data_IF_132600559958
#
_entry.id   IF_132600559958
#
_cell.length_a   1.000
_cell.length_b   1.000
_cell.length_c   1.000
_cell.angle_alpha   90.00
_cell.angle_beta   90.00
_cell.angle_gamma   90.00
#
_symmetry.space_group_name_H-M   'P 1'
#
loop_
_entity.id
_entity.type
_entity.pdbx_description
1 polymer ?
#
# COMPACT_ATOMS: atom_id res chain seq x y z
N UNK A 1 31.96 24.33 -32.67
CA UNK A 1 31.92 24.25 -31.40
C UNK A 1 30.89 24.80 -31.14
N UNK A 2 29.62 24.21 -31.72
CA UNK A 2 28.44 24.97 -30.85
C UNK A 2 28.32 24.01 -29.57
N UNK A 3 27.63 24.51 -28.10
CA UNK A 3 27.94 24.38 -27.03
C UNK A 3 26.48 23.19 -27.00
N UNK A 4 26.61 21.86 -26.63
CA UNK A 4 25.83 20.97 -26.06
C UNK A 4 24.29 21.81 -25.50
N UNK A 5 22.84 21.25 -26.07
CA UNK A 5 22.18 21.98 -25.33
C UNK A 5 22.43 21.02 -23.72
N UNK A 6 22.07 21.87 -22.75
CA UNK A 6 22.08 21.08 -21.83
C UNK A 6 21.12 20.66 -21.30
N UNK A 7 21.11 19.71 -21.06
CA UNK A 7 19.80 18.65 -20.16
C UNK A 7 18.74 19.04 -19.41
N UNK A 8 17.73 19.57 -19.86
CA UNK A 8 16.54 20.16 -18.74
C UNK A 8 16.45 19.77 -17.96
N UNK A 9 16.79 19.74 -16.38
CA UNK A 9 16.68 18.93 -15.63
C UNK A 9 15.34 18.84 -15.54
N UNK A 10 14.54 17.99 -15.08
CA UNK A 10 13.22 17.61 -14.56
C UNK A 10 12.33 18.16 -13.17
N UNK A 11 12.10 19.00 -13.53
CA UNK A 11 11.26 19.78 -12.45
C UNK A 11 11.04 18.76 -10.89
N UNK A 12 11.44 19.07 -9.90
CA UNK A 12 10.99 17.92 -9.19
C UNK A 12 9.48 17.73 -8.64
N UNK A 13 9.69 16.60 -8.60
CA UNK A 13 8.00 16.07 -8.07
C UNK A 13 7.23 16.58 -7.40
N UNK A 14 6.04 17.42 -7.67
CA UNK A 14 5.19 18.09 -6.37
C UNK A 14 4.67 17.04 -5.14
N UNK A 15 4.53 17.21 -3.95
CA UNK A 15 4.06 16.23 -2.84
C UNK A 15 2.67 16.34 -3.14
N UNK A 16 1.77 17.06 -3.99
CA UNK A 16 0.47 16.75 -4.51
C UNK A 16 0.73 15.40 -5.81
N UNK A 17 1.61 15.63 -6.37
CA UNK A 17 1.66 14.48 -7.28
C UNK A 17 2.49 12.69 -6.88
N UNK A 18 3.26 13.10 -5.87
CA UNK A 18 3.42 11.93 -5.02
C UNK A 18 1.83 11.33 -4.08
N UNK A 19 1.48 12.05 -3.71
CA UNK A 19 -0.08 11.73 -2.88
C UNK A 19 -1.05 11.24 -3.72
N UNK A 20 -1.16 12.06 -4.89
CA UNK A 20 -2.05 11.32 -6.20
C UNK A 20 -1.34 9.24 -6.71
N UNK A 21 0.10 9.83 -7.26
CA UNK A 21 0.57 9.24 -7.34
C UNK A 21 0.91 7.54 -6.42
N UNK A 22 1.38 7.59 -5.17
CA UNK A 22 0.89 6.34 -4.08
C UNK A 22 -0.08 6.01 -4.30
N UNK A 23 -1.02 6.76 -4.12
CA UNK A 23 -2.78 6.19 -4.22
C UNK A 23 -2.97 5.35 -5.38
N UNK A 24 -2.79 5.88 -6.47
CA UNK A 24 -3.23 5.47 -7.80
C UNK A 24 -2.45 4.11 -7.97
N UNK A 25 -1.08 4.29 -7.87
CA UNK A 25 0.30 3.16 -8.09
C UNK A 25 -0.27 2.13 -7.35
N UNK A 26 -0.88 1.92 -6.15
CA UNK A 26 -1.24 1.19 -5.37
C UNK A 26 -2.47 1.02 -5.92
N UNK A 27 -3.54 1.18 -6.36
CA UNK A 27 -4.81 0.71 -6.64
C UNK A 27 -4.65 0.22 -8.60
N UNK A 28 -3.62 0.70 -9.36
CA UNK A 28 -2.77 -0.08 -10.44
C UNK A 28 -2.04 -1.66 -10.04
N UNK A 29 -1.03 -1.48 -9.04
CA UNK A 29 -0.71 -2.62 -8.70
C UNK A 29 -1.37 -3.50 -8.36
N UNK A 30 -2.43 -3.20 -7.23
CA UNK A 30 -3.28 -4.41 -6.73
C UNK A 30 -4.53 -4.87 -7.79
N UNK A 31 -4.64 -3.86 -8.48
CA UNK A 31 -5.56 -4.32 -9.92
C UNK A 31 -4.91 -5.48 -10.63
N UNK A 32 -4.05 -5.08 -11.13
CA UNK A 32 -2.72 -6.68 -11.84
C UNK A 32 -2.22 -7.57 -10.73
N UNK A 33 -2.35 -7.09 -9.91
CA UNK A 33 -1.57 -8.71 -8.95
C UNK A 33 -3.35 -9.28 -8.45
N UNK A 34 -4.35 -8.31 -8.87
CA UNK A 34 -5.97 -9.71 -8.37
C UNK A 34 -6.36 -10.57 -9.69
N UNK A 35 -5.78 -10.16 -11.19
CA UNK A 35 -5.30 -10.89 -11.90
C UNK A 35 -4.93 -12.47 -11.97
N UNK A 36 -4.21 -12.65 -11.09
CA UNK A 36 -3.45 -13.27 -10.67
C UNK A 36 -3.67 -14.06 -9.18
N UNK A 37 -4.15 -13.18 -8.32
CA UNK A 37 -4.30 -13.80 -7.01
C UNK A 37 -4.49 -15.17 -6.50
N UNK A 38 -5.12 -15.75 -7.11
CA UNK A 38 -5.43 -17.37 -6.62
C UNK A 38 -4.65 -18.65 -7.89
N UNK A 39 -3.36 -17.74 -8.65
CA UNK A 39 -2.46 -18.57 -9.19
C UNK A 39 -1.27 -18.67 -8.71
N UNK A 40 -0.90 -19.95 -8.89
CA UNK A 40 0.48 -20.17 -8.83
C UNK A 40 1.16 -19.67 -9.67
N UNK A 41 3.08 -19.84 -9.86
CA UNK A 41 3.57 -19.10 -11.13
C UNK A 41 3.36 -20.31 -12.21
N UNK A 42 3.35 -21.52 -11.81
CA UNK A 42 2.59 -22.78 -12.76
C UNK A 42 1.31 -22.32 -13.59
N UNK A 43 0.45 -21.70 -12.91
CA UNK A 43 -0.70 -21.73 -14.04
C UNK A 43 -0.41 -20.07 -14.34
N UNK A 44 0.04 -18.98 -13.81
CA UNK A 44 0.51 -18.01 -14.45
C UNK A 44 1.03 -17.91 -15.80
N UNK A 45 2.06 -18.69 -15.32
CA UNK A 45 2.49 -18.80 -17.00
C UNK A 45 1.77 -20.19 -18.04
N UNK A 46 1.03 -20.65 -17.28
CA UNK A 46 0.16 -21.62 -18.56
C UNK A 46 -1.25 -20.47 -19.21
N UNK A 47 -1.63 -19.64 -18.28
CA UNK A 47 -2.30 -18.75 -18.97
C UNK A 47 -1.79 -18.21 -19.99
N UNK A 48 -0.88 -16.97 -19.31
CA UNK A 48 -0.17 -15.73 -20.12
C UNK A 48 0.91 -16.04 -20.67
N UNK A 49 1.39 -17.25 -20.21
CA UNK A 49 2.56 -17.60 -21.27
C UNK A 49 3.82 -17.73 -20.57
N UNK A 50 5.47 -18.18 -21.03
CA UNK A 50 6.20 -17.98 -19.93
C UNK A 50 6.77 -17.11 -19.31
N UNK A 51 6.53 -15.90 -19.52
CA UNK A 51 7.00 -14.60 -19.02
C UNK A 51 5.93 -13.76 -18.07
N UNK A 52 4.80 -14.66 -17.84
CA UNK A 52 3.95 -14.74 -16.80
C UNK A 52 2.47 -13.10 -17.23
N UNK A 53 1.49 -12.69 -16.64
CA UNK A 53 1.62 -11.48 -16.89
C UNK A 53 1.78 -10.17 -17.22
N UNK A 54 1.77 -9.78 -17.78
CA UNK A 54 2.35 -8.56 -18.86
C UNK A 54 2.08 -6.98 -18.62
N UNK A 55 0.40 -6.88 -18.79
CA UNK A 55 -0.24 -5.74 -18.74
C UNK A 55 -1.59 -5.92 -18.74
N UNK A 56 -2.38 -4.90 -18.26
CA UNK A 56 -3.72 -5.23 -17.71
C UNK A 56 -5.08 -5.19 -18.59
N UNK A 57 -4.44 -5.23 -19.92
CA UNK A 57 -4.82 -5.55 -21.39
C UNK A 57 -5.65 -7.18 -21.25
N UNK A 58 -4.67 -7.95 -20.65
CA UNK A 58 -4.93 -9.33 -21.16
C UNK A 58 -5.45 -9.68 -19.69
N UNK A 59 -6.47 -8.78 -19.24
CA UNK A 59 -7.50 -9.38 -18.44
C UNK A 59 -8.89 -9.50 -18.98
N UNK A 60 -9.05 -10.88 -18.44
CA UNK A 60 -10.54 -11.62 -19.50
C UNK A 60 -11.65 -10.97 -19.46
N UNK A 61 -11.83 -9.65 -18.79
CA UNK A 61 -13.06 -8.98 -18.10
C UNK A 61 -12.63 -7.84 -17.85
N UNK A 62 -13.21 -6.65 -17.50
CA UNK A 62 -13.50 -5.63 -16.23
C UNK A 62 -12.12 -5.93 -15.39
N UNK A 63 -11.68 -4.92 -15.37
CA UNK A 63 -10.15 -4.67 -14.55
C UNK A 63 -10.60 -4.08 -13.08
N UNK A 64 -10.45 -5.17 -12.16
CA UNK A 64 -11.09 -4.29 -10.54
C UNK A 64 -9.96 -4.49 -9.90
N UNK A 65 -9.85 -3.31 -8.85
CA UNK A 65 -9.02 -3.51 -7.84
C UNK A 65 -9.30 -4.12 -6.37
N UNK A 66 -9.22 -4.62 -5.38
CA UNK A 66 -9.31 -5.96 -4.84
C UNK A 66 -9.88 -5.06 -3.02
N UNK A 67 -10.08 -5.38 -2.01
CA UNK A 67 -10.33 -4.41 -0.67
C UNK A 67 -9.43 -4.31 -0.07
N UNK A 68 -8.01 -4.83 -0.76
CA UNK A 68 -7.13 -3.82 -0.28
C UNK A 68 -6.85 -2.06 -0.49
N UNK A 69 -6.95 -1.74 -2.12
CA UNK A 69 -7.60 -0.11 -2.30
C UNK A 69 -8.41 -0.06 -1.66
N UNK A 70 -9.87 -0.59 -1.80
CA UNK A 70 -11.33 -0.40 -0.76
C UNK A 70 -10.43 0.70 0.56
N UNK A 71 -9.77 -0.53 1.61
CA UNK A 71 -9.86 -0.32 2.59
C UNK A 71 -8.48 0.67 2.82
N UNK A 72 -8.12 0.58 1.63
CA UNK A 72 -7.05 2.10 1.46
C UNK A 72 -7.49 3.32 1.26
N UNK A 73 -8.19 3.36 0.64
CA UNK A 73 -9.61 4.72 0.60
C UNK A 73 -9.93 5.14 1.29
N UNK A 74 -11.03 3.92 2.33
CA UNK A 74 -11.27 4.37 3.54
C UNK A 74 -10.16 4.87 4.90
N UNK A 75 -8.79 4.42 4.71
CA UNK A 75 -7.65 4.69 5.17
C UNK A 75 -7.85 6.30 4.88
N UNK A 76 -7.46 7.05 3.94
CA UNK A 76 -7.44 8.16 3.16
C UNK A 76 -8.90 8.98 4.09
N UNK A 77 -9.70 8.15 3.67
CA UNK A 77 -11.16 8.77 4.41
C UNK A 77 -11.05 9.29 6.05
N UNK A 78 -10.47 8.15 7.04
CA UNK A 78 -10.22 8.38 8.36
C UNK A 78 -10.02 9.27 8.58
N UNK A 79 -8.64 9.64 7.53
CA UNK A 79 -7.13 10.68 8.02
C UNK A 79 -8.05 12.01 7.32
N UNK A 80 -8.28 12.01 6.61
CA UNK A 80 -9.03 13.35 6.25
C UNK A 80 -10.01 13.82 7.01
N UNK A 81 -11.06 12.79 7.80
CA UNK A 81 -11.78 13.35 8.86
C UNK A 81 -11.13 13.44 9.88
N UNK A 82 -9.97 12.80 10.88
CA UNK A 82 -9.08 13.68 12.02
C UNK A 82 -8.70 14.46 11.27
N UNK A 83 -7.96 15.08 10.45
CA UNK A 83 -7.13 15.98 9.98
C UNK A 83 -8.49 17.36 9.96
N UNK A 84 -9.90 17.10 9.59
CA UNK A 84 -11.13 18.24 9.66
C UNK A 84 -11.03 18.82 11.22
N UNK A 85 -11.22 17.56 11.75
CA UNK A 85 -11.86 17.84 13.50
C UNK A 85 -10.18 18.42 13.98
N UNK A 86 -8.98 18.04 13.53
CA UNK A 86 -7.47 19.29 13.77
C UNK A 86 -7.76 20.27 13.54
N UNK A 87 -8.10 20.46 12.28
CA UNK A 87 -8.19 22.32 11.78
C UNK A 87 -9.13 22.75 12.46
N UNK A 88 -10.29 22.34 13.00
CA UNK A 88 -10.90 23.21 13.71
C UNK A 88 -10.98 22.87 15.33
N UNK A 89 -9.59 22.47 15.30
CA UNK A 89 -9.34 22.87 16.62
C UNK A 89 -9.87 21.68 17.71
N UNK A 90 -10.31 20.63 17.53
CA UNK A 90 -11.40 19.96 18.24
C UNK A 90 -10.53 18.84 18.34
N UNK A 91 -10.36 17.86 19.21
CA UNK A 91 -9.38 16.72 19.73
C UNK A 91 -10.48 15.18 19.24
N UNK A 92 -9.47 14.81 18.29
CA UNK A 92 -10.05 13.41 18.04
C UNK A 92 -9.33 12.16 18.30
N UNK A 93 -9.89 10.98 18.67
CA UNK A 93 -9.29 9.78 18.59
C UNK A 93 -9.09 9.50 17.35
N UNK A 94 -7.67 9.09 16.57
CA UNK A 94 -7.28 9.02 15.15
C UNK A 94 -7.52 7.69 14.70
N UNK A 95 -7.54 6.46 15.92
CA UNK A 95 -7.67 5.06 15.95
C UNK A 95 -8.94 4.83 15.92
N UNK A 96 -9.85 5.45 16.78
CA UNK A 96 -11.14 5.56 16.79
C UNK A 96 -11.96 5.46 15.13
N UNK A 97 -11.41 7.04 14.91
CA UNK A 97 -12.09 7.77 13.29
C UNK A 97 -11.27 6.73 12.63
N UNK A 98 -10.26 6.02 12.10
CA UNK A 98 -10.10 5.14 11.67
C UNK A 98 -11.03 3.56 11.62
N UNK A 99 -10.87 3.16 12.95
CA UNK A 99 -12.34 1.53 13.31
C UNK A 99 -13.32 2.18 12.94
N UNK A 100 -13.86 3.47 13.10
CA UNK A 100 -15.42 4.34 12.99
C UNK A 100 -15.07 3.88 10.59
N UNK A 101 -14.34 4.45 10.14
CA UNK A 101 -14.46 3.97 8.67
C UNK A 101 -14.75 2.79 8.31
N UNK A 102 -13.64 1.72 8.81
CA UNK A 102 -13.43 0.55 8.65
C UNK A 102 -15.15 -0.26 8.73
N UNK A 103 -15.44 0.03 9.95
CA UNK A 103 -16.66 -0.17 10.00
C UNK A 103 -18.26 -0.15 8.65
N UNK A 104 -18.01 1.40 8.75
CA UNK A 104 -18.80 1.81 7.42
C UNK A 104 -18.24 1.02 6.09
N UNK A 105 -17.09 0.55 5.94
CA UNK A 105 -16.90 -0.14 5.21
C UNK A 105 -17.14 -1.42 5.01
N UNK A 106 -17.28 -2.34 6.46
CA UNK A 106 -17.54 -3.25 6.85
C UNK A 106 -19.17 -3.75 6.21
N UNK A 107 -19.49 -2.63 6.67
CA UNK A 107 -21.85 -2.58 6.34
C UNK A 107 -21.69 -2.49 4.28
N UNK A 108 -21.00 -1.91 4.05
CA UNK A 108 -20.77 -2.09 2.54
C UNK A 108 -20.58 -3.19 2.01
N UNK A 109 -19.69 -4.37 2.71
CA UNK A 109 -19.71 -5.46 2.39
C UNK A 109 -20.69 -6.57 2.92
N UNK A 110 -22.21 -5.83 3.33
CA UNK A 110 -23.34 -6.68 3.74
C UNK A 110 -22.58 -7.57 5.04
N UNK A 111 -21.55 -7.06 5.72
CA UNK A 111 -21.43 -8.20 6.80
C UNK A 111 -21.83 -7.10 8.25
N UNK A 112 -23.03 -7.88 9.01
CA UNK A 112 -23.75 -7.35 10.14
C UNK A 112 -22.30 -7.34 11.47
N UNK A 113 -21.62 -6.44 12.17
CA UNK A 113 -21.30 -6.23 13.34
C UNK A 113 -21.69 -7.19 14.25
N UNK A 114 -21.42 -7.69 15.50
CA UNK A 114 -21.19 -7.82 16.67
C UNK A 114 -22.64 -6.87 17.41
N UNK A 115 -23.92 -6.82 17.94
CA UNK A 115 -24.80 -6.43 18.65
C UNK A 115 -23.80 -4.72 19.25
N UNK A 116 -23.02 -5.05 19.74
CA UNK A 116 -22.24 -4.00 20.41
C UNK A 116 -21.46 -2.96 19.92
N UNK A 117 -21.11 -3.24 18.06
CA UNK A 117 -20.45 -2.54 17.70
C UNK A 117 -21.26 -0.80 17.27
N UNK A 118 -20.11 0.39 17.11
CA UNK A 118 -21.13 1.31 17.15
C UNK A 118 -21.42 1.67 15.93
N UNK A 119 -22.37 2.29 15.50
CA UNK A 119 -23.21 2.90 14.29
C UNK A 119 -22.68 3.85 13.58
N UNK A 120 -21.33 3.80 12.88
CA UNK A 120 -20.81 5.24 12.53
C UNK A 120 -21.76 6.15 11.61
N UNK A 121 -21.36 7.64 11.45
CA UNK A 121 -22.50 8.05 10.61
C UNK A 121 -21.65 8.09 9.14
N UNK A 122 -22.61 7.95 8.37
CA UNK A 122 -22.30 7.74 6.55
C UNK A 122 -21.39 8.79 6.28
N UNK A 123 -19.97 8.73 5.49
CA UNK A 123 -19.57 9.92 4.73
C UNK A 123 -19.81 9.48 3.27
N UNK A 124 -19.52 10.49 2.68
CA UNK A 124 -19.56 10.70 0.92
C UNK A 124 -19.03 9.26 0.60
N UNK A 125 -18.01 8.55 1.07
CA UNK A 125 -17.21 7.46 0.65
C UNK A 125 -17.93 6.67 0.18
N UNK A 126 -19.01 6.17 0.92
CA UNK A 126 -19.72 5.06 1.27
C UNK A 126 -20.95 4.77 0.27
N UNK A 127 -21.18 5.91 -0.60
CA UNK A 127 -22.27 5.72 -1.30
C UNK A 127 -21.11 5.47 -3.08
N UNK A 128 -19.77 5.13 -2.85
CA UNK A 128 -19.33 4.89 -3.99
C UNK A 128 -19.72 3.32 -4.58
N UNK A 129 -20.16 3.18 -5.35
CA UNK A 129 -20.67 1.72 -6.02
C UNK A 129 -19.50 0.61 -5.76
N UNK A 130 -18.62 1.29 -6.42
CA UNK A 130 -17.06 0.30 -6.91
C UNK A 130 -16.29 0.35 -5.39
N UNK A 131 -17.04 0.55 -4.32
CA UNK A 131 -16.41 0.17 -2.80
C UNK A 131 -17.03 -0.56 -1.96
N UNK A 132 -18.37 -1.07 -2.53
CA UNK A 132 -19.37 -1.98 -2.53
C UNK A 132 -19.93 -3.65 -3.14
N UNK A 133 -18.53 -3.93 -3.47
CA UNK A 133 -18.36 -5.40 -3.76
C UNK A 133 -17.33 -5.92 -3.02
N UNK A 134 -18.09 -6.59 -2.91
CA UNK A 134 -16.67 -7.92 -1.90
C UNK A 134 -16.22 -8.24 -2.92
N UNK A 135 -14.44 -7.97 -2.72
CA UNK A 135 -13.12 -8.55 -3.52
C UNK A 135 -12.00 -8.92 -2.51
N UNK A 136 -12.51 -10.32 -1.98
CA UNK A 136 -11.27 -10.77 -1.20
C UNK A 136 -10.72 -10.40 -0.05
N UNK A 137 -11.40 -9.11 0.51
CA UNK A 137 -10.62 -8.75 2.01
C UNK A 137 -9.89 -9.73 2.94
N UNK A 138 -9.17 -9.67 3.31
CA UNK A 138 -7.90 -10.16 4.43
C UNK A 138 -9.15 -10.81 5.51
N UNK A 139 -9.42 -12.59 5.92
CA UNK A 139 -10.26 -12.86 6.95
C UNK A 139 -10.04 -12.14 8.09
N UNK A 140 -8.70 -12.04 8.99
CA UNK A 140 -8.53 -10.60 9.81
C UNK A 140 -9.45 -9.67 9.92
N UNK A 141 -9.22 -9.01 8.41
CA UNK A 141 -10.28 -7.64 8.22
C UNK A 141 -11.25 -7.56 8.80
N UNK A 142 -12.21 -8.97 8.31
CA UNK A 142 -13.27 -8.97 8.40
C UNK A 142 -13.52 -9.41 9.67
N UNK A 143 -12.97 -10.41 10.08
CA UNK A 143 -13.54 -11.05 11.26
C UNK A 143 -12.94 -10.31 12.74
N UNK A 144 -12.30 -9.76 12.51
CA UNK A 144 -11.86 -8.15 13.53
C UNK A 144 -12.88 -7.18 13.38
N UNK A 145 -13.20 -6.72 12.45
CA UNK A 145 -14.37 -5.60 12.44
C UNK A 145 -15.42 -6.21 13.39
N UNK A 146 -15.91 -7.20 12.44
CA UNK A 146 -16.93 -8.48 12.99
C UNK A 146 -17.54 -7.98 14.70
N UNK A 147 -16.22 -8.13 15.36
CA UNK A 147 -15.93 -8.53 16.61
C UNK A 147 -17.22 -7.18 17.13
N UNK A 148 -16.77 -6.32 16.63
CA UNK A 148 -17.55 -4.90 17.29
C UNK A 148 -16.54 -4.51 18.58
N UNK A 149 -15.61 -5.48 18.42
CA UNK A 149 -14.40 -4.84 19.61
C UNK A 149 -13.13 -3.83 18.85
N UNK A 150 -12.82 -2.28 19.65
CA UNK A 150 -11.90 -1.25 18.61
C UNK A 150 -10.28 -2.39 19.22
N UNK A 151 -9.96 -2.95 18.42
CA UNK A 151 -8.77 -3.53 18.63
C UNK A 151 -7.30 -2.85 19.32
N UNK A 152 -6.65 -3.14 19.72
CA UNK A 152 -5.52 -2.58 20.13
C UNK A 152 -4.48 -2.75 20.37
N UNK A 153 -3.17 -2.42 20.79
CA UNK A 153 -1.74 -2.93 20.53
C UNK A 153 -1.54 -3.99 22.01
N UNK A 154 -1.92 -3.36 22.82
CA UNK A 154 -1.90 -4.24 24.13
C UNK A 154 -3.26 -5.14 24.18
N UNK A 155 -4.45 -5.37 23.35
CA UNK A 155 -5.62 -5.75 23.77
C UNK A 155 -6.21 -6.08 22.08
N UNK A 156 -5.49 -6.91 21.61
CA UNK A 156 -5.67 -7.07 19.83
C UNK A 156 -7.09 -7.77 20.00
N UNK A 157 -7.43 -7.30 19.13
CA UNK A 157 -8.66 -8.74 17.92
C UNK A 157 -7.68 -9.54 16.99
N UNK A 158 -7.55 -10.85 16.52
CA UNK A 158 -6.63 -11.64 15.87
C UNK A 158 -5.75 -11.72 16.01
N UNK A 159 -5.20 -12.12 17.99
CA UNK A 159 -3.86 -11.77 18.26
C UNK A 159 -2.93 -12.82 17.31
N UNK A 160 -3.30 -14.12 16.11
CA UNK A 160 -2.29 -14.93 15.53
C UNK A 160 -1.86 -14.16 14.22
N UNK A 161 -3.52 -13.05 13.92
CA UNK A 161 -3.01 -12.58 11.90
C UNK A 161 -2.29 -11.76 12.07
N UNK A 162 -1.19 -12.76 10.71
CA UNK A 162 -0.08 -12.02 10.36
C UNK A 162 0.17 -11.85 9.07
N UNK A 163 -1.60 -11.66 8.43
CA UNK A 163 -1.33 -11.40 6.47
C UNK A 163 -1.20 -10.25 6.59
N UNK A 164 -0.87 -9.83 5.55
CA UNK A 164 -0.71 -8.50 4.38
C UNK A 164 -1.51 -7.50 4.55
N UNK A 165 -3.33 -7.98 5.21
CA UNK A 165 -4.42 -7.42 4.86
C UNK A 165 -4.12 -5.86 5.49
N UNK A 166 -3.38 -6.00 6.46
CA UNK A 166 -3.19 -4.41 7.52
C UNK A 166 -2.23 -3.25 6.28
N UNK A 167 -1.23 -4.11 5.53
CA UNK A 167 -0.23 -3.15 5.17
C UNK A 167 -0.64 -2.92 3.70
N UNK A 168 -1.35 -3.87 3.24
CA UNK A 168 -1.64 -3.42 2.05
C UNK A 168 -2.70 -1.77 2.09
N UNK A 169 -3.09 -1.76 3.53
CA UNK A 169 -4.21 -0.33 3.08
C UNK A 169 -3.42 0.76 4.35
N UNK A 170 -1.96 0.50 4.27
CA UNK A 170 -1.43 1.65 5.16
C UNK A 170 -0.39 2.49 4.66
N UNK A 171 0.05 2.75 3.37
CA UNK A 171 0.32 3.84 2.13
C UNK A 171 -0.27 5.41 2.31
N UNK A 172 -1.06 5.51 2.83
CA UNK A 172 -2.21 6.83 3.30
C UNK A 172 -1.80 7.18 4.57
N UNK A 173 -1.17 6.61 5.20
CA UNK A 173 -0.27 7.22 6.75
C UNK A 173 0.85 8.11 6.68
N UNK A 174 1.53 7.23 5.67
CA UNK A 174 2.79 7.89 5.23
C UNK A 174 2.75 9.67 4.24
N UNK A 175 1.48 9.88 3.80
CA UNK A 175 1.19 10.74 2.87
C UNK A 175 0.90 11.91 3.87
N UNK A 176 0.39 12.03 5.15
CA UNK A 176 0.09 12.94 5.99
C UNK A 176 1.66 14.14 6.20
N UNK A 177 1.62 14.83 5.80
CA UNK A 177 2.78 15.81 6.05
C UNK A 177 2.42 16.85 7.06
N UNK A 178 3.71 17.09 7.72
CA UNK A 178 3.58 18.14 8.94
C UNK A 178 3.50 18.05 10.37
N UNK A 179 3.98 16.10 10.30
CA UNK A 179 3.61 15.33 11.48
C UNK A 179 5.36 14.83 11.63
N UNK A 180 6.00 14.38 12.47
CA UNK A 180 6.87 13.32 12.42
C UNK A 180 6.84 12.32 11.80
N UNK A 181 7.72 11.83 11.50
CA UNK A 181 7.55 10.34 10.79
C UNK A 181 7.48 9.44 12.38
N UNK A 182 7.33 9.54 13.37
CA UNK A 182 7.46 8.73 14.25
C UNK A 182 5.82 8.17 14.50
N UNK A 183 5.18 10.10 14.67
CA UNK A 183 3.91 9.44 14.50
C UNK A 183 3.05 8.81 13.49
N UNK A 184 3.85 8.85 12.25
CA UNK A 184 3.26 8.25 11.24
C UNK A 184 3.30 6.74 11.21
N UNK A 185 4.66 6.02 11.94
CA UNK A 185 4.96 5.01 12.69
C UNK A 185 3.84 4.45 13.41
N UNK A 186 3.46 5.33 14.96
CA UNK A 186 2.64 5.05 15.36
C UNK A 186 1.21 4.88 15.33
N UNK A 187 0.76 6.03 14.53
CA UNK A 187 -0.76 6.20 13.74
C UNK A 187 -1.37 4.35 12.88
N UNK A 188 -0.14 4.03 12.34
CA UNK A 188 0.00 3.17 11.48
C UNK A 188 -0.32 1.73 11.91
N UNK A 189 0.73 1.33 13.17
CA UNK A 189 0.70 0.26 13.95
C UNK A 189 -0.48 0.39 14.98
N UNK A 190 -0.92 1.49 15.41
CA UNK A 190 -2.39 1.75 15.82
C UNK A 190 -3.16 1.01 14.66
N UNK A 191 -3.38 1.52 13.71
CA UNK A 191 -4.29 0.80 12.67
C UNK A 191 -4.50 -0.36 12.15
N UNK A 192 -2.93 -0.84 12.26
CA UNK A 192 -2.89 -2.43 11.90
C UNK A 192 -3.58 -2.98 13.05
N UNK A 193 -3.91 -2.87 14.24
CA UNK A 193 -3.86 -3.51 15.80
C UNK A 193 -5.56 -3.70 15.43
N UNK A 194 -6.21 -2.57 15.10
CA UNK A 194 -7.69 -2.76 14.72
C UNK A 194 -8.15 -4.15 14.28
N UNK A 195 -7.50 -5.00 13.64
CA UNK A 195 -7.70 -5.90 12.83
C UNK A 195 -6.47 -7.11 12.64
N UNK A 196 -5.19 -6.55 12.95
CA UNK A 196 -4.39 -7.56 13.16
C UNK A 196 -3.53 -7.47 14.48
N UNK A 197 -3.74 -8.55 15.07
CA UNK A 197 -2.79 -8.35 16.54
C UNK A 197 -1.51 -9.38 16.39
N UNK A 198 -1.15 -9.60 15.42
CA UNK A 198 0.13 -10.47 15.65
C UNK A 198 1.59 -9.19 15.76
N UNK A 199 2.80 -9.10 16.01
CA UNK A 199 3.83 -8.42 15.63
C UNK A 199 4.36 -8.06 13.81
N UNK A 200 4.31 -9.66 13.60
CA UNK A 200 4.45 -9.89 11.80
C UNK A 200 3.15 -8.88 11.32
N UNK A 201 2.14 -8.70 11.32
CA UNK A 201 1.32 -7.27 10.69
C UNK A 201 1.92 -6.31 11.17
N UNK A 202 1.99 -6.10 12.59
CA UNK A 202 1.86 -4.30 13.03
C UNK A 202 3.52 -3.54 12.62
N UNK A 203 4.55 -4.57 12.80
CA UNK A 203 6.14 -3.58 12.24
C UNK A 203 6.11 -3.51 11.29
N UNK A 204 5.71 -4.76 10.17
CA UNK A 204 5.99 -4.52 7.84
C UNK A 204 4.95 -2.92 8.27
N UNK A 205 3.51 -3.33 8.97
CA UNK A 205 2.69 -2.03 8.35
C UNK A 205 2.94 -0.67 8.95
N UNK A 206 3.88 -0.84 10.16
CA UNK A 206 4.88 0.70 10.59
C UNK A 206 5.86 1.08 9.52
N UNK A 207 6.39 0.15 9.46
CA UNK A 207 7.43 -0.02 8.65
C UNK A 207 7.57 0.46 7.42
N UNK A 208 6.19 0.19 6.33
CA UNK A 208 5.76 0.53 5.39
C UNK A 208 5.29 2.09 5.14
N UNK A 209 4.62 2.67 6.23
CA UNK A 209 4.01 3.41 6.25
C UNK A 209 5.21 4.74 6.17
N UNK A 210 6.47 4.17 7.50
CA UNK A 210 7.48 5.45 7.47
C UNK A 210 8.46 5.36 6.14
N UNK A 211 8.06 4.00 5.42
CA UNK A 211 8.69 4.15 3.93
C UNK A 211 8.05 4.67 2.80
N UNK A 212 6.48 5.14 3.07
CA UNK A 212 5.90 6.19 2.24
C UNK A 212 6.24 7.30 2.62
N UNK A 213 6.80 7.74 4.10
CA UNK A 213 6.53 9.04 4.21
C UNK A 213 7.70 9.72 3.77
N UNK A 214 9.08 8.84 3.94
CA UNK A 214 10.28 9.26 3.77
C UNK A 214 10.47 9.33 2.02
N UNK A 215 9.54 8.88 1.49
CA UNK A 215 9.32 9.04 -0.32
C UNK A 215 8.58 10.57 -0.45
N UNK A 216 7.48 10.56 0.09
CA UNK A 216 6.44 11.22 -0.36
C UNK A 216 7.25 12.65 0.68
N UNK A 217 6.80 13.05 1.35
CA UNK A 217 7.58 13.83 2.77
C UNK A 217 8.81 14.37 2.64
N UNK A 218 9.91 13.78 2.92
CA UNK A 218 10.92 13.58 3.05
C UNK A 218 12.15 13.97 1.68
N UNK A 219 11.09 13.30 0.43
CA UNK A 219 11.63 13.25 -0.66
C UNK A 219 12.81 12.48 -0.65
N UNK A 220 13.16 11.46 0.04
CA UNK A 220 14.29 10.59 0.35
C UNK A 220 14.48 9.97 -0.84
N UNK A 221 16.19 9.57 -1.77
CA UNK A 221 16.17 8.57 -2.60
C UNK A 221 15.92 7.21 -1.84
N UNK A 222 15.19 6.14 -3.10
CA UNK A 222 14.82 5.13 -2.64
C UNK A 222 15.64 4.16 -1.86
N UNK A 223 16.71 4.07 -1.87
CA UNK A 223 17.71 3.18 -1.51
C UNK A 223 17.96 3.65 0.39
N UNK A 224 17.62 5.07 0.58
CA UNK A 224 18.11 5.46 1.51
C UNK A 224 16.56 5.56 2.76
N UNK A 225 15.53 5.97 2.03
CA UNK A 225 14.30 5.44 1.90
C UNK A 225 14.01 4.50 2.84
N UNK A 226 14.44 2.91 2.21
CA UNK A 226 14.36 1.93 2.69
C UNK A 226 15.58 1.30 3.47
N UNK A 227 16.72 2.18 3.71
CA UNK A 227 17.41 1.61 4.63
C UNK A 227 17.37 2.73 6.03
N UNK A 228 16.76 3.45 5.79
CA UNK A 228 16.07 4.54 7.05
C UNK A 228 14.50 3.82 7.57
N UNK A 229 13.88 3.33 6.54
CA UNK A 229 12.55 2.20 7.35
C UNK A 229 12.92 0.66 7.80
N UNK A 230 14.47 0.42 7.62
CA UNK A 230 15.26 -0.67 7.98
C UNK A 230 15.32 -0.26 9.35
N UNK A 231 16.21 0.36 9.69
CA UNK A 231 16.68 1.42 10.55
C UNK A 231 15.91 1.18 11.69
N UNK A 232 14.63 2.19 11.19
CA UNK A 232 13.46 2.29 12.48
C UNK A 232 12.91 1.10 12.97
N UNK A 233 12.76 0.29 12.30
CA UNK A 233 11.60 -1.22 12.29
C UNK A 233 13.21 -1.58 13.30
N UNK A 234 14.55 -1.50 13.61
CA UNK A 234 15.04 -2.26 14.66
C UNK A 234 15.49 -1.94 15.39
N UNK A 235 15.06 -0.22 15.75
CA UNK A 235 15.11 0.15 16.82
C UNK A 235 13.76 -0.02 18.24
N UNK A 236 12.52 -0.87 17.88
CA UNK A 236 11.59 -1.50 17.87
C UNK A 236 12.46 -1.95 19.74
N UNK A 237 11.65 -1.66 20.70
CA UNK A 237 12.02 -2.77 21.66
C UNK A 237 11.85 -4.02 21.81
N UNK A 238 11.11 -4.75 20.43
CA UNK A 238 10.67 -6.28 20.51
C UNK A 238 10.41 -5.87 19.02
N UNK A 239 11.79 -5.44 18.43
CA UNK A 239 12.19 -5.66 17.36
C UNK A 239 11.78 -7.09 16.20
N UNK A 240 11.23 -7.48 14.91
CA UNK A 240 10.70 -8.86 14.32
C UNK A 240 11.77 -9.37 13.95
N UNK A 241 12.67 -10.13 14.33
CA UNK A 241 13.96 -10.83 13.46
C UNK A 241 13.60 -10.68 11.90
N UNK A 242 12.30 -11.85 11.97
CA UNK A 242 11.91 -12.07 10.30
C UNK A 242 11.74 -10.63 9.54
N UNK A 243 11.34 -9.97 10.10
CA UNK A 243 11.25 -8.82 9.57
C UNK A 243 12.33 -8.31 9.16
N UNK A 244 13.38 -8.06 9.79
CA UNK A 244 14.41 -7.41 10.22
C UNK A 244 15.50 -8.17 8.69
N UNK A 245 15.52 -9.48 8.87
CA UNK A 245 16.17 -10.68 7.99
C UNK A 245 15.54 -10.34 6.80
N UNK A 246 14.08 -10.34 6.33
CA UNK A 246 13.88 -10.66 5.25
C UNK A 246 14.33 -8.81 4.33
N UNK A 247 14.30 -7.59 5.27
CA UNK A 247 14.55 -6.48 4.69
C UNK A 247 15.68 -6.41 4.29
N UNK A 248 16.61 -6.67 5.31
CA UNK A 248 18.10 -7.03 5.29
C UNK A 248 18.39 -7.88 3.40
N UNK A 249 17.76 -8.86 3.43
CA UNK A 249 17.81 -9.87 1.90
C UNK A 249 17.37 -8.58 1.07
N UNK A 250 16.19 -8.31 1.15
CA UNK A 250 15.18 -7.48 0.21
C UNK A 250 16.68 -6.35 -0.58
N UNK A 251 17.20 -5.77 0.55
CA UNK A 251 18.38 -5.02 0.24
C UNK A 251 19.54 -5.19 -0.49
N UNK A 252 19.90 -6.35 0.04
CA UNK A 252 21.00 -6.98 -0.56
C UNK A 252 20.87 -7.87 -2.23
N UNK A 253 19.42 -8.31 -1.91
CA UNK A 253 19.65 -9.21 -3.55
C UNK A 253 19.44 -8.42 -4.44
N UNK A 254 18.84 -6.79 -4.03
CA UNK A 254 18.28 -6.05 -5.39
C UNK A 254 19.66 -5.48 -5.56
N UNK A 255 21.07 -5.68 -5.24
CA UNK A 255 22.33 -5.21 -5.75
C UNK A 255 22.65 -6.25 -6.76
N UNK A 256 22.02 -7.05 -7.22
CA UNK A 256 22.38 -8.48 -8.30
C UNK A 256 20.74 -8.11 -9.33
N UNK A 257 21.15 -8.98 -10.20
CA UNK A 257 20.19 -9.18 -11.40
C UNK A 257 19.01 -9.99 -10.78
N UNK A 258 17.66 -9.50 -11.34
CA UNK A 258 16.63 -10.00 -11.14
C UNK A 258 16.17 -11.43 -10.90
N UNK A 259 15.49 -12.02 -9.64
CA UNK A 259 15.64 -13.53 -9.51
C UNK A 259 14.72 -13.66 -10.49
N UNK A 260 14.30 -15.59 -10.47
CA UNK A 260 13.34 -15.92 -10.76
C UNK A 260 12.49 -16.33 -9.67
N UNK A 261 10.97 -16.18 -9.99
CA UNK A 261 10.19 -16.09 -8.95
C UNK A 261 10.22 -17.70 -8.20
N UNK A 262 10.52 -18.37 -8.09
CA UNK A 262 11.34 -19.61 -7.22
C UNK A 262 12.42 -19.24 -6.45
N UNK A 263 13.28 -18.59 -7.15
CA UNK A 263 14.44 -18.14 -5.87
C UNK A 263 14.08 -17.17 -5.41
N UNK A 264 13.08 -16.04 -5.29
CA UNK A 264 12.50 -14.96 -5.02
C UNK A 264 11.76 -15.47 -3.85
N UNK A 265 11.35 -16.64 -4.16
CA UNK A 265 9.96 -17.07 -3.38
C UNK A 265 10.79 -17.92 -2.12
N UNK A 266 11.71 -18.31 -2.51
CA UNK A 266 12.48 -18.93 -1.60
C UNK A 266 13.26 -18.55 -0.64
N UNK A 267 14.07 -17.44 -0.98
CA UNK A 267 15.02 -16.67 -0.44
C UNK A 267 13.86 -15.51 0.92
N UNK A 268 12.30 -15.07 0.58
CA UNK A 268 11.91 -13.74 0.66
C UNK A 268 10.31 -14.19 1.32
N UNK A 269 10.02 -15.67 1.13
CA UNK A 269 8.80 -16.12 1.04
C UNK A 269 7.65 -15.90 0.23
N UNK A 270 6.81 -16.32 0.42
CA UNK A 270 5.42 -15.61 -0.69
C UNK A 270 4.95 -15.00 -0.02
N UNK A 271 4.54 -14.10 -0.01
CA UNK A 271 4.26 -12.80 0.48
C UNK A 271 2.72 -13.00 1.56
N UNK A 272 2.85 -14.21 2.24
CA UNK A 272 1.59 -14.66 3.09
C UNK A 272 1.68 -13.85 4.28
N UNK A 273 2.60 -13.63 4.96
CA UNK A 273 2.86 -12.57 6.14
C UNK A 273 3.03 -11.06 5.31
N UNK A 274 2.54 -10.17 6.58
CA UNK A 274 2.94 -9.05 5.71
C UNK A 274 4.54 -8.24 6.13
N UNK A 275 5.31 -8.98 6.41
CA UNK A 275 6.88 -8.74 6.30
C UNK A 275 7.34 -9.40 4.83
N UNK A 276 7.15 -10.87 4.49
CA UNK A 276 7.35 -10.78 3.50
C UNK A 276 6.96 -10.40 2.17
N UNK A 277 5.52 -9.93 2.29
CA UNK A 277 4.88 -9.09 1.03
C UNK A 277 5.54 -7.65 1.28
N UNK A 278 6.08 -7.08 2.12
CA UNK A 278 6.96 -6.13 2.10
C UNK A 278 8.06 -6.04 1.22
N UNK A 279 8.82 -7.23 2.02
CA UNK A 279 10.37 -7.54 1.60
C UNK A 279 10.26 -7.76 0.26
N UNK A 280 9.30 -8.43 -0.84
CA UNK A 280 9.35 -8.48 -1.79
C UNK A 280 9.08 -7.18 -3.06
N UNK A 281 7.62 -6.58 -3.06
CA UNK A 281 7.58 -5.52 -2.95
C UNK A 281 9.06 -5.08 -3.04
N UNK A 282 9.74 -4.47 -1.82
CA UNK A 282 10.77 -3.66 -1.54
C UNK A 282 12.08 -3.80 -2.85
N UNK A 283 12.11 -5.00 -2.69
CA UNK A 283 13.25 -6.24 -3.93
C UNK A 283 12.53 -5.63 -4.99
N UNK A 284 11.46 -5.83 -5.58
CA UNK A 284 10.84 -5.55 -6.97
C UNK A 284 11.12 -4.33 -7.50
N UNK A 285 10.86 -2.93 -6.80
CA UNK A 285 11.00 -1.64 -6.98
C UNK A 285 12.83 -1.27 -6.96
N UNK A 286 13.44 -2.15 -5.85
CA UNK A 286 15.05 -1.99 -5.90
C UNK A 286 15.74 -2.32 -7.05
N UNK A 287 15.45 -3.52 -7.15
CA UNK A 287 16.43 -4.30 -8.42
C UNK A 287 15.76 -3.79 -9.71
N UNK A 288 15.14 -3.54 -9.66
CA UNK A 288 14.37 -2.90 -11.54
C UNK A 288 15.11 -0.94 -11.77
N UNK A 289 15.14 -0.39 -10.06
CA UNK A 289 15.59 0.86 -10.57
C UNK A 289 16.29 1.11 -11.39
N UNK A 290 17.89 0.62 -11.67
CA UNK A 290 19.36 0.81 -12.26
C UNK A 290 19.32 0.76 -13.72
N UNK A 291 18.27 -0.23 -13.93
CA UNK A 291 18.28 -0.95 -15.70
C UNK A 291 16.46 0.31 -16.16
N UNK A 292 16.19 1.03 -15.51
CA UNK A 292 14.97 1.58 -16.29
C UNK A 292 15.15 3.10 -16.89
N UNK A 293 14.90 3.11 -17.75
CA UNK A 293 14.88 4.47 -18.96
C UNK A 293 13.85 5.56 -18.72
N UNK A 294 12.98 4.95 -18.01
CA UNK A 294 11.83 6.12 -17.15
C UNK A 294 10.90 5.49 -16.36
N UNK A 295 10.46 6.68 -15.17
CA UNK A 295 9.77 6.11 -14.29
C UNK A 295 8.59 4.98 -14.22
N UNK A 296 7.86 5.61 -15.93
CA UNK A 296 6.79 4.42 -16.50
C UNK A 296 7.09 2.66 -16.45
N UNK A 297 8.36 2.56 -17.52
CA UNK A 297 9.42 1.19 -17.37
C UNK A 297 9.58 1.21 -16.14
N UNK A 298 9.82 1.95 -15.32
CA UNK A 298 10.32 1.14 -13.96
C UNK A 298 8.84 0.41 -12.71
N UNK A 299 7.93 1.18 -13.01
CA UNK A 299 6.95 0.70 -12.62
C UNK A 299 6.36 -0.61 -13.01
N UNK A 300 6.34 -0.69 -14.16
CA UNK A 300 5.59 -1.68 -15.28
C UNK A 300 6.59 -3.07 -15.06
N UNK A 301 7.77 -2.79 -14.77
CA UNK A 301 9.35 -3.85 -14.38
C UNK A 301 8.65 -4.41 -13.23
N UNK A 302 9.00 -3.36 -11.54
CA UNK A 302 8.66 -3.96 -10.83
C UNK A 302 7.52 -4.42 -10.47
N UNK A 303 6.01 -3.87 -11.00
CA UNK A 303 5.12 -4.61 -10.54
C UNK A 303 4.82 -6.08 -11.38
N UNK A 304 5.48 -6.13 -12.77
CA UNK A 304 5.71 -7.51 -13.13
C UNK A 304 6.23 -8.62 -11.87
N UNK A 305 7.25 -8.01 -11.74
CA UNK A 305 8.01 -8.78 -10.51
C UNK A 305 7.52 -9.33 -9.25
N UNK A 306 6.28 -7.88 -8.93
CA UNK A 306 6.06 -8.32 -7.51
C UNK A 306 4.45 -8.82 -7.90
N UNK A 307 4.33 -9.36 -8.95
CA UNK A 307 2.48 -9.68 -9.12
C UNK A 307 2.74 -11.81 -9.55
N UNK A 308 3.82 -11.74 -10.29
CA UNK A 308 3.96 -12.87 -10.85
C UNK A 308 5.09 -13.78 -10.08
N UNK A 309 4.16 -14.11 -9.01
CA UNK A 309 4.93 -15.35 -8.20
C UNK A 309 3.95 -15.81 -7.40
N UNK A 310 4.26 -17.28 -6.38
CA UNK A 310 3.27 -18.45 -5.89
C UNK A 310 2.62 -17.38 -4.80
N UNK A 311 1.45 -16.49 -5.15
CA UNK A 311 0.57 -16.20 -3.92
C UNK A 311 0.89 -14.33 -3.70
N UNK A 312 -0.10 -14.44 -2.84
CA UNK A 312 -0.22 -12.68 -2.33
C UNK A 312 0.16 -11.80 -3.76
N UNK A 313 -0.21 -11.64 -5.01
CA UNK A 313 0.19 -11.28 -6.39
C UNK A 313 -0.34 -9.60 -6.24
N UNK A 314 -1.73 -9.62 -5.37
CA UNK A 314 -2.14 -8.40 -5.31
C UNK A 314 -1.20 -7.60 -4.28
N UNK A 315 -1.46 -7.87 -2.93
CA UNK A 315 -0.40 -7.82 -1.79
C UNK A 315 0.28 -6.63 -2.40
N UNK A 316 1.28 -7.59 -2.64
CA UNK A 316 2.66 -7.21 -3.47
C UNK A 316 3.11 -6.14 -4.30
N UNK A 317 2.39 -6.59 -5.61
CA UNK A 317 2.21 -5.31 -6.38
C UNK A 317 1.32 -4.10 -6.16
N UNK A 318 0.82 -4.37 -5.18
CA UNK A 318 -0.17 -2.83 -4.42
C UNK A 318 0.66 -2.09 -3.60
N UNK A 319 2.05 -3.17 -2.92
CA UNK A 319 2.60 -1.99 -2.15
C UNK A 319 4.07 -1.49 -3.13
N UNK A 320 4.54 -2.53 -3.83
CA UNK A 320 5.41 -1.99 -5.11
C UNK A 320 4.50 -0.67 -5.85
N UNK A 321 3.98 -0.83 -6.12
CA UNK A 321 2.63 0.57 -7.08
C UNK A 321 2.73 1.56 -5.71
N UNK A 322 2.53 1.43 -4.61
CA UNK A 322 2.70 2.29 -3.83
C UNK A 322 4.10 3.34 -3.94
N UNK A 323 5.26 2.44 -3.30
CA UNK A 323 6.45 2.56 -3.14
C UNK A 323 6.95 3.52 -4.47
N UNK A 324 6.53 3.24 -5.99
CA UNK A 324 7.14 3.83 -7.09
C UNK A 324 5.98 5.17 -7.25
N UNK A 325 4.77 5.25 -6.71
CA UNK A 325 4.00 6.41 -6.57
C UNK A 325 4.49 7.44 -6.02
N UNK A 326 4.76 7.24 -4.74
CA UNK A 326 5.14 8.00 -3.60
C UNK A 326 6.57 8.29 -4.18
N UNK A 327 7.34 7.32 -5.09
CA UNK A 327 8.12 8.23 -5.58
C UNK A 327 8.60 9.15 -6.43
N UNK A 328 8.14 8.55 -7.46
CA UNK A 328 7.82 9.31 -8.85
C UNK A 328 6.20 10.33 -9.29
N UNK A 329 5.68 10.03 -8.47
CA UNK A 329 3.98 10.78 -8.83
C UNK A 329 3.57 10.19 -9.28
N UNK A 330 2.39 11.39 -10.02
CA UNK A 330 1.31 10.73 -11.68
C UNK A 330 2.95 10.61 -12.62
N UNK A 331 4.14 10.72 -12.41
CA UNK A 331 5.05 10.29 -14.00
C UNK A 331 5.21 8.65 -14.15
N UNK A 332 5.01 8.09 -13.12
CA UNK A 332 5.65 6.47 -13.43
C UNK A 332 4.11 6.07 -13.67
N UNK A 333 2.48 6.66 -13.99
CA UNK A 333 1.88 5.90 -13.84
C UNK A 333 1.30 5.55 -15.29
N UNK A 334 1.23 4.67 -15.73
CA UNK A 334 1.10 4.23 -17.58
C UNK A 334 -0.27 4.27 -17.68
N UNK A 335 -0.66 4.88 -18.50
CA UNK A 335 -2.08 5.63 -19.56
C UNK A 335 -2.42 4.97 -19.91
N UNK A 336 -2.15 3.74 -20.15
CA UNK A 336 -2.90 2.98 -20.49
C UNK A 336 -3.35 1.93 -19.14
N UNK A 337 -2.91 1.57 -18.80
CA UNK A 337 -3.21 1.07 -17.13
C UNK A 337 -4.47 1.92 -16.70
N UNK A 338 -4.10 3.54 -16.62
CA UNK A 338 -4.68 4.23 -16.01
C UNK A 338 -6.58 4.51 -16.76
N UNK A 339 -6.50 4.12 -18.21
CA UNK A 339 -7.76 3.27 -19.28
C UNK A 339 -8.38 2.72 -18.67
N UNK A 340 -8.06 1.30 -17.99
CA UNK A 340 -8.37 0.32 -18.10
C UNK A 340 -8.75 -0.06 -16.20
N UNK A 341 -8.51 1.01 -15.71
CA UNK A 341 -8.69 1.05 -14.47
C UNK A 341 -9.74 1.35 -13.72
N UNK A 342 -10.68 1.08 -12.82
CA UNK A 342 -11.74 1.24 -12.18
C UNK A 342 -11.59 2.70 -11.47
N UNK A 343 -13.12 3.48 -11.79
CA UNK A 343 -12.94 4.44 -11.37
C UNK A 343 -11.85 5.35 -10.72
N UNK A 344 -10.78 5.92 -11.64
CA UNK A 344 -9.71 6.77 -11.39
C UNK A 344 -9.88 7.76 -10.91
N UNK A 345 -10.93 8.62 -11.29
CA UNK A 345 -11.06 10.00 -10.49
C UNK A 345 -11.55 9.38 -9.13
N UNK A 346 -12.58 8.57 -8.74
CA UNK A 346 -12.61 8.71 -7.35
C UNK A 346 -11.59 8.58 -6.35
N UNK A 347 -10.22 7.52 -7.05
CA UNK A 347 -8.64 7.70 -6.36
C UNK A 347 -8.51 8.87 -6.26
N UNK A 348 -8.27 9.76 -7.49
CA UNK A 348 -8.05 11.21 -7.71
C UNK A 348 -8.81 12.05 -6.54
N UNK A 349 -10.18 11.88 -6.59
CA UNK A 349 -10.51 12.60 -5.48
C UNK A 349 -10.37 12.70 -4.04
N UNK A 350 -10.42 11.57 -3.76
CA UNK A 350 -9.59 11.07 -2.60
C UNK A 350 -8.35 11.70 -1.87
N UNK A 351 -7.45 11.60 -2.97
CA UNK A 351 -6.19 12.11 -3.07
C UNK A 351 -6.37 13.61 -2.90
N UNK A 352 -7.21 14.44 -3.37
CA UNK A 352 -7.89 15.62 -3.42
C UNK A 352 -8.30 16.02 -2.07
N UNK A 353 -8.80 15.56 -1.64
CA UNK A 353 -9.31 15.62 -0.64
C UNK A 353 -8.53 15.56 0.99
N UNK A 354 -7.35 14.62 0.67
CA UNK A 354 -6.10 15.00 1.96
C UNK A 354 -5.16 15.99 1.61
N UNK A 355 -5.11 16.09 0.25
CA UNK A 355 -4.35 17.08 -0.05
C UNK A 355 -4.88 18.50 0.17
N UNK A 356 -6.69 18.65 0.45
CA UNK A 356 -7.00 20.04 0.62
C UNK A 356 -6.99 20.23 2.40
N UNK A 357 -7.22 19.31 3.10
CA UNK A 357 -7.16 19.13 4.18
C UNK A 357 -5.67 19.20 5.33
N UNK A 358 -4.85 19.03 4.46
CA UNK A 358 -3.30 19.47 4.71
C UNK A 358 -2.76 20.70 4.32
N UNK A 359 -3.43 20.98 3.54
CA UNK A 359 -3.00 22.61 2.98
C UNK A 359 -2.00 22.59 1.83
N UNK A 360 -2.07 21.87 1.23
CA UNK A 360 -0.98 21.08 -0.04
C UNK A 360 -1.62 21.01 -1.27
N UNK A 361 -2.53 21.73 -1.54
CA UNK A 361 -2.61 21.99 -3.12
C UNK A 361 -1.61 22.87 -3.64
N UNK A 362 -1.52 22.71 -5.08
CA UNK A 362 -0.47 22.69 -5.78
C UNK A 362 -0.75 24.10 -6.60
#
# INVERSE_FOLDING_TARGET
MEPSPAATLAAPVSFASRVQGALMGGALGDSFGYLVEADDVAAIRARFGSAGLLDLSQAPGPVHFSAATQLGLYTVDALVEALEWANDGTAADETAILWLAYLRWLSTQGVTPSANAPSPQPRWIDAQEALRHRRGADTACLSGLASGEMGTRGRPVNPGAKGSGSLCRSAPFGLVPHIPAEAVYTLSSNGAALTHGHALALQPTAAFSWLIHQLAVEALPLRAAAVSMRKRAGAETAASADLLDGLDVALELSTAAAREPAELSSALGTGADAGEALAIALYAVLVTEAAASSPVEHFLTAIRIAANLDGASSSTASVAGNILGALYGEDCLPQAWLSLSETPGLIRSMGQQLLKVTGSED
#
